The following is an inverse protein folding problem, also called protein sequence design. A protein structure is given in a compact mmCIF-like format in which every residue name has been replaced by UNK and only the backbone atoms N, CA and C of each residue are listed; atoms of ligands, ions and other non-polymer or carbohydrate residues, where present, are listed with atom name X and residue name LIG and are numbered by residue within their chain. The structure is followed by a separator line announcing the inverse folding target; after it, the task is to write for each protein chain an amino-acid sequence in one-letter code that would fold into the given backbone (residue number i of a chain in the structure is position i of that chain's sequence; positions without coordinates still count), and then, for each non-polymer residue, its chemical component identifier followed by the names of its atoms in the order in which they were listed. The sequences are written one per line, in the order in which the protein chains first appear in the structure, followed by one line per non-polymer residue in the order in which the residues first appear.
data_IF_187333472631
#
_entry.id   IF_187333472631
#
_cell.length_a   1.000
_cell.length_b   1.000
_cell.length_c   1.000
_cell.angle_alpha   90.00
_cell.angle_beta   90.00
_cell.angle_gamma   90.00
#
_symmetry.space_group_name_H-M   'P 1'
#
loop_
_entity.id
_entity.type
_entity.pdbx_description
1 polymer ?
#
# COMPACT_ATOMS: atom_id res chain seq x y z
N UNK A 1 19.61 -13.01 10.04
CA UNK A 1 18.54 -13.40 10.18
C UNK A 1 17.56 -13.56 8.52
N UNK A 2 17.55 -13.15 8.00
CA UNK A 2 17.19 -13.55 6.42
C UNK A 2 18.31 -12.69 5.74
N UNK A 3 19.32 -13.84 4.52
CA UNK A 3 19.97 -12.75 3.29
C UNK A 3 18.97 -12.29 2.15
N UNK A 4 18.13 -13.40 2.08
CA UNK A 4 16.76 -12.78 0.75
C UNK A 4 15.75 -12.71 1.07
N UNK A 5 14.55 -11.98 0.37
CA UNK A 5 13.32 -12.45 0.32
C UNK A 5 13.07 -13.67 -0.48
N UNK A 6 12.08 -13.95 -0.14
CA UNK A 6 11.27 -15.48 -0.87
C UNK A 6 10.70 -15.54 -1.97
N UNK A 7 10.57 -13.90 -2.35
CA UNK A 7 9.66 -13.68 -3.79
C UNK A 7 11.01 -13.40 -4.74
N UNK A 8 12.12 -12.81 -3.95
CA UNK A 8 13.48 -12.41 -4.66
C UNK A 8 14.20 -13.33 -5.72
N UNK A 9 14.00 -14.57 -5.04
CA UNK A 9 14.59 -15.73 -5.55
C UNK A 9 14.64 -16.03 -6.97
N UNK A 10 16.08 -16.76 -7.54
CA UNK A 10 15.53 -16.93 -9.15
C UNK A 10 16.85 -17.21 -9.52
N UNK A 11 17.33 -17.69 -10.92
CA UNK A 11 18.32 -18.46 -11.27
C UNK A 11 19.93 -18.38 -11.09
N UNK A 12 19.56 -17.13 -11.01
CA UNK A 12 21.36 -16.19 -10.73
C UNK A 12 21.84 -16.66 -9.39
N UNK A 13 20.98 -16.99 -8.55
CA UNK A 13 21.47 -17.50 -7.25
C UNK A 13 21.68 -18.94 -7.02
N UNK A 14 21.24 -19.80 -7.79
CA UNK A 14 21.75 -21.22 -8.28
C UNK A 14 23.32 -21.61 -7.17
N UNK A 15 23.18 -22.57 -6.77
CA UNK A 15 23.98 -22.83 -5.99
C UNK A 15 24.40 -22.29 -4.28
N UNK A 16 23.81 -21.28 -4.30
CA UNK A 16 24.20 -19.83 -2.87
C UNK A 16 23.09 -20.36 -2.00
N UNK A 17 23.97 -20.62 -0.74
CA UNK A 17 23.40 -20.51 0.51
C UNK A 17 22.63 -19.09 0.82
N UNK A 18 21.36 -19.58 1.29
CA UNK A 18 20.25 -18.51 1.70
C UNK A 18 19.47 -18.76 2.69
N UNK A 19 19.18 -17.96 3.77
CA UNK A 19 18.49 -17.77 5.03
C UNK A 19 17.56 -17.20 4.28
N UNK A 20 16.08 -17.91 5.16
CA UNK A 20 14.75 -17.15 4.81
C UNK A 20 13.85 -17.20 5.91
N UNK A 21 13.20 -16.03 6.12
CA UNK A 21 12.39 -15.76 7.56
C UNK A 21 10.62 -15.96 6.85
N UNK A 22 9.44 -16.50 7.07
CA UNK A 22 8.52 -16.10 6.30
C UNK A 22 7.15 -17.15 6.65
N UNK A 23 5.86 -17.04 6.82
CA UNK A 23 4.65 -18.35 6.89
C UNK A 23 4.86 -19.09 5.81
N UNK A 24 4.53 -20.09 6.98
CA UNK A 24 4.01 -21.37 6.30
C UNK A 24 2.71 -21.37 5.25
N UNK A 25 2.99 -21.13 3.79
CA UNK A 25 1.39 -20.68 3.04
C UNK A 25 0.92 -21.64 2.76
N UNK A 26 1.64 -22.87 2.18
CA UNK A 26 1.06 -24.64 1.99
C UNK A 26 2.29 -25.29 1.95
N UNK A 27 1.40 -26.44 3.08
CA UNK A 27 2.67 -27.86 2.99
C UNK A 27 1.77 -29.10 2.19
N UNK A 28 2.55 -29.68 1.57
CA UNK A 28 2.56 -30.71 0.54
C UNK A 28 3.09 -32.30 0.94
N UNK A 29 2.81 -33.25 1.52
CA UNK A 29 3.42 -34.34 1.26
C UNK A 29 3.63 -35.74 0.20
N UNK A 30 4.62 -35.64 -0.56
CA UNK A 30 4.25 -36.45 -2.27
C UNK A 30 5.43 -37.06 -1.52
N UNK A 31 5.32 -38.30 -1.27
CA UNK A 31 6.08 -40.10 -1.60
C UNK A 31 7.58 -40.12 -0.76
N UNK A 32 7.14 -39.05 0.95
CA UNK A 32 7.95 -39.15 1.48
C UNK A 32 8.81 -37.70 1.63
N UNK A 33 8.31 -37.00 0.20
CA UNK A 33 9.21 -35.76 0.65
C UNK A 33 8.02 -34.37 0.74
N UNK A 34 8.53 -33.51 2.19
CA UNK A 34 7.56 -32.80 2.10
C UNK A 34 8.35 -31.54 1.13
N UNK A 35 7.36 -30.95 0.87
CA UNK A 35 7.24 -29.50 0.33
C UNK A 35 6.95 -28.19 1.01
N UNK A 36 6.99 -27.24 1.72
CA UNK A 36 6.74 -26.08 1.92
C UNK A 36 6.66 -24.64 0.96
N UNK A 37 5.44 -24.08 0.73
CA UNK A 37 5.46 -23.12 0.01
C UNK A 37 5.90 -21.87 1.37
N UNK A 38 6.86 -21.05 1.55
CA UNK A 38 7.62 -20.48 2.24
C UNK A 38 7.14 -18.45 2.08
N UNK A 39 6.15 -18.08 2.29
CA UNK A 39 5.73 -16.63 1.87
C UNK A 39 6.18 -15.16 2.93
N UNK A 40 6.65 -14.42 2.34
CA UNK A 40 6.71 -13.32 3.03
C UNK A 40 6.36 -11.97 2.18
N UNK A 41 6.45 -10.59 2.18
CA UNK A 41 6.07 -9.58 1.65
C UNK A 41 6.15 -9.38 0.50
N UNK A 42 7.41 -10.38 0.07
CA UNK A 42 8.63 -10.05 -1.69
C UNK A 42 7.57 -11.51 -2.22
N UNK A 43 6.83 -12.38 -1.74
CA UNK A 43 6.55 -13.64 -2.81
C UNK A 43 6.40 -14.87 -2.02
N UNK A 44 6.09 -15.57 -2.77
CA UNK A 44 6.31 -16.80 -2.29
C UNK A 44 8.16 -18.06 -2.99
N UNK A 45 8.15 -18.71 -2.36
CA UNK A 45 8.87 -20.35 -2.58
C UNK A 45 9.04 -21.29 -2.41
N UNK A 46 9.20 -22.21 -3.29
CA UNK A 46 9.16 -23.92 -2.71
C UNK A 46 10.25 -24.22 -1.55
N UNK A 47 10.12 -24.70 -0.85
CA UNK A 47 10.74 -25.20 -0.12
C UNK A 47 10.92 -26.73 -0.11
N UNK A 48 12.26 -27.52 -0.09
CA UNK A 48 11.57 -28.84 -0.26
C UNK A 48 12.70 -29.33 1.01
N UNK A 49 12.32 -30.08 1.96
CA UNK A 49 12.72 -31.41 2.96
C UNK A 49 12.98 -32.64 2.34
N UNK A 50 13.72 -32.88 2.42
CA UNK A 50 14.12 -34.34 2.36
C UNK A 50 14.62 -35.39 3.27
N UNK A 51 14.21 -36.34 2.97
CA UNK A 51 14.10 -37.45 4.68
C UNK A 51 15.17 -38.14 4.68
N UNK A 52 16.31 -37.78 4.06
CA UNK A 52 18.04 -37.84 3.99
C UNK A 52 18.18 -37.08 5.57
N UNK A 53 17.63 -35.69 5.24
CA UNK A 53 17.79 -35.21 6.43
C UNK A 53 16.92 -34.66 7.64
N UNK A 54 17.24 -36.11 8.79
CA UNK A 54 16.05 -36.47 9.33
C UNK A 54 15.71 -35.72 10.59
N UNK A 55 16.23 -34.59 10.78
CA UNK A 55 15.78 -33.70 11.91
C UNK A 55 14.81 -32.61 11.28
N UNK A 56 15.78 -31.70 9.94
CA UNK A 56 15.21 -30.88 9.23
C UNK A 56 13.18 -31.13 8.79
N UNK A 57 13.45 -32.89 8.50
CA UNK A 57 12.51 -33.55 7.98
C UNK A 57 11.08 -33.49 9.16
N UNK A 58 11.53 -34.53 10.41
CA UNK A 58 10.79 -34.27 11.61
C UNK A 58 10.42 -33.02 12.10
N UNK A 59 10.79 -31.91 11.84
CA UNK A 59 10.47 -30.16 12.11
C UNK A 59 9.74 -30.04 10.62
N UNK A 60 9.72 -30.03 9.93
CA UNK A 60 8.87 -30.05 8.49
C UNK A 60 7.02 -30.80 8.64
N UNK A 61 7.73 -31.75 9.00
CA UNK A 61 6.23 -33.01 9.57
C UNK A 61 5.25 -32.08 10.56
N UNK A 62 5.72 -31.42 11.41
CA UNK A 62 5.19 -30.76 12.59
C UNK A 62 4.72 -29.24 12.16
N UNK A 63 5.06 -28.41 10.89
CA UNK A 63 4.88 -27.15 9.95
C UNK A 63 3.23 -27.16 9.82
N UNK A 64 2.30 -26.33 10.40
CA UNK A 64 1.15 -26.02 9.75
C UNK A 64 0.97 -24.67 9.10
N UNK A 65 -0.41 -24.57 8.56
CA UNK A 65 -0.54 -23.18 7.80
C UNK A 65 0.08 -22.18 8.55
N UNK A 66 0.48 -21.05 8.10
CA UNK A 66 0.67 -19.74 9.09
C UNK A 66 1.77 -19.61 9.69
N UNK A 67 2.49 -21.27 10.23
CA UNK A 67 3.64 -21.04 11.16
C UNK A 67 4.42 -20.46 10.69
N UNK A 68 5.35 -19.52 11.48
CA UNK A 68 7.12 -18.67 11.12
C UNK A 68 7.80 -19.48 11.31
N UNK A 69 8.60 -19.33 10.05
CA UNK A 69 9.91 -20.49 9.93
C UNK A 69 10.58 -19.16 9.62
N UNK A 70 11.85 -19.87 10.03
CA UNK A 70 13.25 -19.24 9.18
C UNK A 70 14.23 -20.98 8.93
N UNK A 71 14.02 -20.57 8.24
CA UNK A 71 14.97 -22.03 6.46
C UNK A 71 16.23 -21.38 6.50
N UNK A 72 17.17 -22.32 6.47
CA UNK A 72 18.89 -22.15 5.88
C UNK A 72 18.43 -23.18 4.69
N UNK A 73 19.12 -22.88 3.48
CA UNK A 73 19.62 -24.19 2.29
C UNK A 73 19.80 -23.26 0.99
N UNK A 74 20.08 -24.27 -0.13
CA UNK A 74 20.41 -24.21 -1.35
C UNK A 74 19.74 -23.88 -1.93
N UNK A 75 19.76 -23.33 -2.98
CA UNK A 75 18.30 -22.37 -4.31
C UNK A 75 19.07 -23.38 -5.46
N UNK A 76 18.02 -24.63 -5.58
CA UNK A 76 18.25 -25.53 -6.57
C UNK A 76 17.45 -25.17 -8.12
N UNK A 77 17.61 -25.14 -9.14
CA UNK A 77 16.57 -25.73 -9.73
C UNK A 77 15.82 -26.58 -9.93
N UNK A 78 14.32 -26.16 -9.89
CA UNK A 78 13.41 -27.05 -10.48
C UNK A 78 13.53 -28.35 -11.00
N UNK A 79 13.28 -29.84 -10.59
CA UNK A 79 13.08 -31.14 -11.57
C UNK A 79 12.65 -30.66 -12.71
N UNK A 80 13.21 -31.07 -14.14
CA UNK A 80 12.85 -30.73 -15.51
C UNK A 80 11.37 -31.50 -15.13
N UNK A 81 10.01 -30.63 -15.50
CA UNK A 81 8.50 -30.50 -15.69
C UNK A 81 7.90 -30.28 -14.54
N UNK A 82 9.03 -29.97 -13.71
CA UNK A 82 7.97 -29.71 -12.32
C UNK A 82 8.09 -27.76 -11.90
N UNK A 83 8.25 -27.23 -12.86
CA UNK A 83 8.01 -26.00 -13.01
C UNK A 83 6.55 -25.26 -12.63
N UNK A 84 6.37 -24.16 -12.31
CA UNK A 84 5.13 -23.70 -11.61
C UNK A 84 5.49 -22.00 -12.35
N UNK A 85 4.08 -22.05 -13.39
CA UNK A 85 4.52 -21.12 -14.24
C UNK A 85 3.97 -19.96 -13.55
N UNK A 86 3.03 -19.90 -12.78
CA UNK A 86 2.22 -19.68 -11.57
C UNK A 86 3.17 -18.45 -10.45
N UNK A 87 3.72 -18.88 -10.16
CA UNK A 87 5.10 -18.75 -9.00
C UNK A 87 6.26 -17.52 -9.91
N UNK A 88 6.53 -16.42 -9.29
CA UNK A 88 7.57 -15.98 -10.21
C UNK A 88 8.64 -16.64 -9.90
N UNK A 89 9.24 -17.16 -8.60
CA UNK A 89 9.93 -18.00 -8.29
C UNK A 89 9.98 -19.46 -9.06
N UNK A 90 9.14 -19.86 -9.96
CA UNK A 90 8.63 -21.36 -10.11
C UNK A 90 9.57 -22.18 -10.84
N UNK A 91 10.51 -21.36 -11.51
CA UNK A 91 11.61 -22.25 -11.78
C UNK A 91 12.62 -22.76 -10.90
N UNK A 92 12.82 -22.04 -9.76
CA UNK A 92 14.02 -21.99 -8.53
C UNK A 92 13.03 -23.02 -7.51
N UNK A 93 13.56 -23.51 -6.31
CA UNK A 93 13.34 -24.31 -5.28
C UNK A 93 14.75 -24.37 -4.00
N UNK A 94 14.51 -23.89 -2.69
CA UNK A 94 15.23 -24.32 -1.81
C UNK A 94 15.41 -25.29 -1.08
N UNK A 95 16.86 -26.48 -1.18
CA UNK A 95 16.89 -27.22 -0.37
C UNK A 95 17.20 -27.25 0.74
N UNK A 96 16.31 -27.52 2.07
CA UNK A 96 16.44 -27.27 3.21
C UNK A 96 17.87 -28.10 4.02
N UNK A 97 18.82 -27.07 4.52
CA UNK A 97 19.58 -27.95 5.19
C UNK A 97 19.12 -28.04 6.67
N UNK A 98 18.68 -26.64 6.87
CA UNK A 98 17.99 -26.36 8.79
C UNK A 98 16.60 -26.02 8.73
N UNK A 99 16.03 -26.30 9.35
CA UNK A 99 14.63 -25.21 9.79
C UNK A 99 14.41 -25.28 11.31
N UNK A 100 14.11 -23.92 11.39
CA UNK A 100 13.44 -23.89 13.13
C UNK A 100 12.00 -22.86 12.69
N UNK A 101 11.14 -23.71 13.56
CA UNK A 101 9.69 -23.04 14.07
C UNK A 101 9.88 -21.81 14.86
N UNK A 102 10.13 -20.48 14.50
CA UNK A 102 10.02 -19.27 15.38
C UNK A 102 8.71 -19.42 16.06
N UNK A 103 7.57 -19.64 15.34
CA UNK A 103 6.33 -19.54 16.29
C UNK A 103 5.23 -20.21 15.41
N UNK A 104 4.46 -20.61 16.43
CA UNK A 104 3.17 -21.27 15.95
C UNK A 104 2.21 -20.90 15.81
N UNK A 105 1.37 -21.02 14.88
CA UNK A 105 -0.24 -20.28 14.36
C UNK A 105 -1.14 -20.99 15.12
N UNK A 106 -2.07 -20.06 15.52
CA UNK A 106 -3.42 -20.89 15.41
C UNK A 106 -4.09 -21.06 13.95
N UNK A 107 -5.00 -22.07 13.89
CA UNK A 107 -5.82 -21.66 12.22
C UNK A 107 -5.93 -20.38 11.88
N UNK A 108 -5.56 -19.75 10.90
CA UNK A 108 -6.70 -18.60 10.81
C UNK A 108 -8.33 -18.71 10.29
N UNK A 109 -8.61 -17.51 10.36
CA UNK A 109 -10.35 -17.61 10.42
C UNK A 109 -10.34 -17.97 8.78
N UNK A 110 -9.59 -17.35 7.80
CA UNK A 110 -10.05 -17.65 6.76
C UNK A 110 -8.51 -18.14 6.01
N UNK A 111 -8.64 -18.32 4.62
CA UNK A 111 -7.51 -18.15 3.99
C UNK A 111 -6.56 -16.63 3.06
N UNK A 112 -5.73 -17.12 3.19
CA UNK A 112 -4.92 -15.86 2.64
C UNK A 112 -4.53 -15.60 1.17
N UNK A 113 -5.36 -16.86 0.43
CA UNK A 113 -5.39 -16.76 -0.89
C UNK A 113 -6.23 -15.51 -1.37
N UNK A 114 -5.84 -14.75 -2.58
CA UNK A 114 -7.16 -14.16 -2.95
C UNK A 114 -8.53 -14.61 -3.84
N UNK A 115 -8.22 -16.07 -4.14
CA UNK A 115 -9.14 -16.80 -4.98
C UNK A 115 -10.47 -17.33 -3.89
N UNK A 116 -10.22 -17.08 -2.38
CA UNK A 116 -10.89 -17.18 -1.26
C UNK A 116 -12.14 -15.99 -1.71
N UNK A 117 -13.36 -15.90 -1.55
CA UNK A 117 -14.12 -14.86 -0.86
C UNK A 117 -14.22 -14.92 0.16
N UNK A 118 -14.29 -14.20 1.00
CA UNK A 118 -14.36 -13.82 2.45
C UNK A 118 -15.30 -12.63 2.96
N UNK A 119 -16.25 -12.66 3.66
CA UNK A 119 -17.02 -11.42 3.57
C UNK A 119 -16.37 -10.59 4.42
N UNK A 120 -16.78 -9.28 4.10
CA UNK A 120 -16.21 -7.94 4.58
C UNK A 120 -15.79 -7.78 5.84
N UNK A 121 -16.71 -8.10 6.40
CA UNK A 121 -17.02 -7.94 8.04
C UNK A 121 -15.86 -9.24 8.78
N UNK A 122 -15.98 -10.15 8.07
CA UNK A 122 -14.99 -11.40 9.04
C UNK A 122 -13.09 -10.53 8.56
N UNK A 123 -13.20 -9.80 7.22
CA UNK A 123 -11.72 -9.39 7.25
C UNK A 123 -11.60 -8.41 7.75
N UNK A 124 -12.36 -7.48 8.02
CA UNK A 124 -12.00 -6.14 8.69
C UNK A 124 -11.99 -6.50 10.38
N UNK A 125 -12.76 -7.75 10.97
CA UNK A 125 -12.09 -8.06 12.15
C UNK A 125 -11.20 -8.67 12.28
N UNK A 126 -10.28 -9.41 11.32
CA UNK A 126 -9.16 -10.16 11.18
C UNK A 126 -8.27 -9.17 10.36
N UNK A 127 -8.22 -7.99 10.20
CA UNK A 127 -7.92 -7.12 9.14
C UNK A 127 -6.33 -7.48 9.28
N UNK A 128 -5.16 -7.79 10.30
CA UNK A 128 -4.23 -8.15 9.94
C UNK A 128 -3.80 -9.62 9.26
N UNK A 129 -5.00 -10.42 9.34
CA UNK A 129 -4.62 -11.55 8.61
C UNK A 129 -4.77 -11.04 7.24
N UNK A 130 -6.11 -10.32 7.15
CA UNK A 130 -6.59 -9.77 5.81
C UNK A 130 -5.45 -9.09 4.92
N UNK A 131 -4.44 -8.56 5.35
CA UNK A 131 -3.19 -7.60 5.13
C UNK A 131 -1.86 -8.80 4.53
N UNK A 132 -2.44 -10.13 4.76
CA UNK A 132 -1.62 -10.95 4.28
C UNK A 132 -1.92 -11.44 3.02
N UNK A 133 -2.88 -10.93 2.25
CA UNK A 133 -3.58 -11.52 1.47
C UNK A 133 -2.58 -10.25 0.15
N UNK A 134 -2.04 -10.95 -0.84
CA UNK A 134 -1.22 -10.83 -2.29
C UNK A 134 -1.86 -8.85 -2.87
N UNK A 135 -3.21 -9.56 -2.71
CA UNK A 135 -4.18 -7.90 -3.05
C UNK A 135 -3.78 -6.98 -1.97
N UNK A 136 -3.98 -7.07 -0.85
CA UNK A 136 -4.07 -5.90 0.29
C UNK A 136 -2.64 -5.54 0.33
N UNK A 137 -1.59 -6.82 0.43
CA UNK A 137 -0.53 -5.87 0.55
C UNK A 137 0.00 -5.16 -0.86
N UNK A 138 -0.73 -5.63 -2.20
CA UNK A 138 -0.19 -4.89 -3.00
C UNK A 138 -0.66 -3.48 -3.09
N UNK A 139 -2.67 -2.75 -2.15
CA UNK A 139 -2.55 -1.67 -2.30
C UNK A 139 -1.85 -0.85 -1.41
N UNK A 140 -1.44 -1.84 -0.19
CA UNK A 140 -0.43 -0.72 0.64
C UNK A 140 0.86 -0.03 0.10
N UNK A 141 1.48 -1.32 -0.92
CA UNK A 141 2.83 -0.93 -1.79
C UNK A 141 2.15 0.03 -2.58
N UNK A 142 1.15 0.24 -3.69
CA UNK A 142 0.68 1.16 -4.47
C UNK A 142 0.54 2.92 -3.59
N UNK A 143 -0.18 2.41 -2.33
CA UNK A 143 -0.42 3.75 -1.79
C UNK A 143 1.31 4.34 -1.13
N UNK A 144 2.15 3.23 -0.78
CA UNK A 144 3.71 3.72 -0.45
C UNK A 144 4.60 4.29 -1.70
N UNK A 145 4.42 4.05 -2.75
CA UNK A 145 4.95 4.32 -4.13
C UNK A 145 4.28 5.55 -4.54
N UNK A 146 2.91 5.65 -4.65
CA UNK A 146 2.25 7.13 -4.76
C UNK A 146 2.71 8.13 -3.69
N UNK A 147 2.59 8.09 -2.69
CA UNK A 147 3.36 8.70 -1.71
C UNK A 147 4.57 9.48 -1.64
N UNK A 148 5.54 8.34 -1.98
CA UNK A 148 6.90 8.62 -2.46
C UNK A 148 6.81 9.40 -3.44
N UNK A 149 6.40 9.11 -4.57
CA UNK A 149 6.65 9.53 -6.08
C UNK A 149 6.08 11.17 -5.77
N UNK A 150 5.42 11.18 -5.25
CA UNK A 150 4.68 12.94 -4.69
C UNK A 150 5.83 13.46 -4.47
N UNK A 151 6.54 13.18 -3.58
CA UNK A 151 7.17 13.60 -2.41
C UNK A 151 8.40 14.18 -3.02
N UNK A 152 8.72 13.18 -3.89
CA UNK A 152 10.17 13.57 -4.68
C UNK A 152 9.82 14.57 -5.92
N UNK A 153 8.79 14.94 -6.62
CA UNK A 153 8.19 15.35 -7.49
C UNK A 153 8.01 16.48 -6.72
N UNK A 154 7.68 17.00 -6.08
CA UNK A 154 7.79 18.53 -5.17
C UNK A 154 8.16 18.66 -4.47
N UNK A 155 9.59 17.64 -3.99
CA UNK A 155 10.81 18.03 -3.34
C UNK A 155 11.51 18.87 -4.63
N UNK A 156 11.89 18.10 -6.03
CA UNK A 156 12.62 18.48 -6.97
C UNK A 156 11.64 19.66 -7.57
N UNK A 157 10.69 20.08 -7.86
CA UNK A 157 10.05 21.71 -7.86
C UNK A 157 10.09 22.77 -6.78
N UNK A 158 10.92 22.02 -5.63
CA UNK A 158 11.23 23.45 -4.74
C UNK A 158 10.24 23.58 -3.86
N UNK A 159 9.40 22.87 -3.52
CA UNK A 159 8.49 22.59 -2.44
C UNK A 159 8.75 21.89 -1.00
N UNK A 160 8.62 22.40 0.09
CA UNK A 160 9.42 22.39 0.91
C UNK A 160 8.18 21.30 1.76
N UNK A 161 7.71 19.77 2.21
CA UNK A 161 7.04 19.00 2.85
C UNK A 161 7.09 19.66 4.61
N UNK A 162 5.93 20.47 4.79
CA UNK A 162 6.37 21.03 6.29
C UNK A 162 4.60 20.61 7.31
N UNK A 163 4.93 19.42 8.41
CA UNK A 163 4.12 19.06 9.06
C UNK A 163 3.25 20.68 9.91
N UNK A 164 2.00 20.21 10.03
CA UNK A 164 0.93 21.18 10.88
C UNK A 164 0.53 20.18 11.83
N UNK A 165 -0.21 21.63 13.11
CA UNK A 165 -0.67 20.95 14.07
C UNK A 165 -1.96 19.89 13.29
N UNK A 166 -2.56 19.02 14.19
CA UNK A 166 -3.90 18.35 14.08
C UNK A 166 -4.62 18.59 15.15
N UNK A 167 -4.39 19.32 16.92
CA UNK A 167 -5.23 19.27 17.70
C UNK A 167 -5.12 20.74 17.08
N UNK A 168 -6.39 21.46 16.73
CA UNK A 168 -6.51 22.72 16.19
C UNK A 168 -7.33 23.02 17.00
N UNK A 169 -7.92 24.70 16.63
CA UNK A 169 -9.28 25.42 16.84
C UNK A 169 -10.43 25.20 15.73
N UNK A 170 -11.64 24.71 15.89
CA UNK A 170 -12.58 25.31 15.03
C UNK A 170 -12.55 25.60 14.12
N UNK A 171 -12.46 25.56 12.83
CA UNK A 171 -12.78 26.69 11.96
C UNK A 171 -13.83 25.97 10.76
N UNK A 172 -13.99 27.12 10.06
CA UNK A 172 -15.63 26.97 9.36
C UNK A 172 -15.37 26.93 8.10
N UNK A 173 -14.87 25.67 7.80
CA UNK A 173 -14.61 25.21 6.25
C UNK A 173 -15.76 24.05 5.69
N UNK A 174 -16.80 24.12 5.95
CA UNK A 174 -18.00 23.48 5.27
C UNK A 174 -18.70 22.53 5.94
N UNK A 175 -17.75 21.57 6.31
CA UNK A 175 -17.93 19.91 7.32
C UNK A 175 -18.27 20.69 7.98
N UNK A 176 -18.48 19.78 9.38
CA UNK A 176 -18.24 19.66 10.89
C UNK A 176 -17.66 19.53 11.44
N UNK A 177 -16.49 19.51 12.26
CA UNK A 177 -15.16 19.69 13.27
C UNK A 177 -15.80 18.22 13.97
N UNK A 178 -15.00 16.99 13.86
CA UNK A 178 -14.61 16.31 15.15
C UNK A 178 -13.61 17.28 16.08
N UNK A 179 -14.53 16.79 17.46
CA UNK A 179 -14.38 17.87 19.01
C UNK A 179 -13.27 16.95 19.68
N UNK A 180 -12.10 17.18 20.27
CA UNK A 180 -11.37 16.01 21.22
C UNK A 180 -11.75 17.43 22.48
N UNK A 181 -12.11 16.66 24.06
CA UNK A 181 -12.35 16.95 24.76
C UNK A 181 -11.00 17.47 25.42
N UNK A 182 -10.98 18.97 25.93
CA UNK A 182 -9.21 19.27 26.72
C UNK A 182 -9.47 18.95 28.21
N UNK A 183 -8.32 17.39 28.50
CA UNK A 183 -8.28 17.65 29.84
C UNK A 183 -8.05 18.37 30.58
N UNK A 184 -7.26 19.27 30.29
CA UNK A 184 -6.53 20.60 30.89
C UNK A 184 -7.45 21.83 31.44
N UNK A 185 -8.65 21.94 30.64
CA UNK A 185 -9.41 23.08 29.99
C UNK A 185 -11.02 22.37 30.30
N UNK A 186 -11.13 22.30 30.87
CA UNK A 186 -12.41 21.69 31.14
C UNK A 186 -13.61 23.03 30.36
N UNK A 187 -14.31 21.91 29.62
CA UNK A 187 -15.42 22.48 28.98
C UNK A 187 -15.33 23.28 27.38
N UNK A 188 -13.93 23.64 27.09
CA UNK A 188 -13.40 23.54 26.44
C UNK A 188 -12.44 21.95 25.31
N UNK A 189 -12.63 22.45 23.83
CA UNK A 189 -11.97 21.27 22.97
C UNK A 189 -11.28 21.69 21.87
N UNK A 190 -10.26 21.16 21.00
CA UNK A 190 -9.65 20.48 20.58
C UNK A 190 -10.65 20.06 18.97
N UNK A 191 -10.46 20.77 18.05
CA UNK A 191 -10.91 20.19 16.72
C UNK A 191 -9.71 19.51 15.90
N UNK A 192 -10.71 18.20 15.17
CA UNK A 192 -9.53 17.79 14.41
C UNK A 192 -9.89 18.88 12.90
N UNK A 193 -8.64 18.88 12.61
CA UNK A 193 -8.45 19.77 10.91
C UNK A 193 -9.56 19.15 9.91
N UNK A 194 -9.92 19.64 8.90
CA UNK A 194 -10.71 19.44 7.86
C UNK A 194 -9.88 19.53 6.56
N UNK A 195 -8.71 20.54 6.69
CA UNK A 195 -7.73 20.06 5.89
C UNK A 195 -6.76 21.30 6.96
N UNK A 196 -5.41 21.83 6.14
CA UNK A 196 -4.54 22.76 6.91
C UNK A 196 -4.76 23.58 6.47
N UNK A 197 -5.89 24.25 5.83
CA UNK A 197 -5.90 25.55 5.45
C UNK A 197 -5.06 26.93 5.95
N UNK A 198 -5.82 27.20 7.45
CA UNK A 198 -4.95 27.96 8.10
C UNK A 198 -3.47 28.19 8.45
N UNK A 199 -2.99 26.92 8.32
CA UNK A 199 -1.40 27.01 8.65
C UNK A 199 -0.65 26.93 7.10
N UNK A 200 -1.33 26.47 6.40
CA UNK A 200 -0.87 26.37 5.07
C UNK A 200 -0.89 28.12 4.73
N UNK A 201 -1.91 28.96 4.98
CA UNK A 201 -1.65 30.36 4.72
C UNK A 201 -0.64 31.15 5.35
N UNK A 202 -0.40 30.69 6.79
CA UNK A 202 0.58 31.23 7.46
C UNK A 202 1.40 30.90 6.93
N UNK A 203 1.86 30.18 6.66
CA UNK A 203 3.33 29.66 5.87
C UNK A 203 3.49 30.32 4.78
N UNK A 204 2.40 30.86 3.62
CA UNK A 204 3.06 31.55 2.97
C UNK A 204 2.96 33.26 3.47
N UNK A 205 2.50 33.41 4.41
CA UNK A 205 2.43 34.68 5.29
C UNK A 205 3.44 34.84 5.47
N UNK A 206 4.29 34.12 5.71
CA UNK A 206 5.81 33.47 6.80
C UNK A 206 7.14 33.97 5.87
N UNK A 207 6.63 33.30 4.21
CA UNK A 207 7.63 33.65 3.19
C UNK A 207 7.81 32.28 2.60
N UNK A 208 7.03 31.22 3.06
CA UNK A 208 7.21 29.91 2.50
C UNK A 208 6.44 29.52 1.29
N UNK A 209 6.70 30.17 0.04
CA UNK A 209 6.15 30.48 -1.37
C UNK A 209 5.93 29.12 -1.83
N UNK A 210 5.95 28.06 -1.26
CA UNK A 210 5.85 26.49 -1.82
C UNK A 210 6.36 25.76 -0.99
N UNK A 211 4.43 25.05 -0.37
CA UNK A 211 4.61 24.40 0.62
C UNK A 211 3.55 23.01 0.29
N UNK A 212 3.94 22.02 0.28
CA UNK A 212 3.08 20.44 0.66
C UNK A 212 2.88 19.86 1.71
N UNK A 213 1.85 18.72 1.76
CA UNK A 213 1.51 17.85 3.09
C UNK A 213 1.30 16.81 2.54
N UNK A 214 1.76 15.50 3.00
CA UNK A 214 0.23 14.32 2.94
C UNK A 214 0.06 14.24 4.09
N UNK A 215 -1.28 15.36 4.31
CA UNK A 215 -1.77 15.36 5.46
C UNK A 215 -2.71 14.03 5.86
N UNK A 216 -3.83 14.65 7.12
CA UNK A 216 -4.63 13.73 7.48
C UNK A 216 -5.48 14.35 7.54
N UNK A 217 -6.71 14.46 7.27
CA UNK A 217 -8.30 15.12 6.83
C UNK A 217 -9.49 14.74 7.40
N UNK A 218 -10.17 15.15 8.33
CA UNK A 218 -11.41 14.67 9.08
C UNK A 218 -12.49 15.57 8.97
N UNK A 219 -13.48 14.50 8.34
CA UNK A 219 -14.76 15.52 8.36
C UNK A 219 -15.95 14.50 8.92
N UNK A 220 -16.94 15.46 9.62
CA UNK A 220 -17.81 14.88 10.41
C UNK A 220 -18.94 14.67 9.26
N UNK A 221 -19.46 13.88 7.98
CA UNK A 221 -19.85 14.33 6.90
C UNK A 221 -21.11 12.67 6.52
N UNK A 222 -22.05 13.00 5.75
CA UNK A 222 -22.10 11.51 5.39
C UNK A 222 -21.72 10.72 4.94
N UNK A 223 -21.40 9.69 5.17
CA UNK A 223 -20.83 8.26 4.01
C UNK A 223 -20.91 8.52 3.10
N UNK A 224 -20.18 8.05 1.83
CA UNK A 224 -20.40 7.66 0.53
C UNK A 224 -19.91 6.62 0.24
N UNK A 225 -19.87 5.86 -0.94
CA UNK A 225 -19.38 4.62 -1.35
C UNK A 225 -17.42 5.28 -1.41
N UNK A 226 -17.57 6.08 -1.82
CA UNK A 226 -15.65 6.58 -1.59
C UNK A 226 -15.21 7.52 -0.62
N UNK A 227 -15.91 7.75 0.43
CA UNK A 227 -15.78 9.25 1.22
C UNK A 227 -16.15 8.37 2.47
N UNK A 228 -14.93 8.51 3.36
CA UNK A 228 -14.41 8.50 4.54
C UNK A 228 -14.56 9.29 5.47
N UNK A 229 -14.56 9.54 7.09
CA UNK A 229 -14.69 10.74 8.06
C UNK A 229 -13.51 11.10 7.93
N UNK A 230 -11.90 10.00 7.83
CA UNK A 230 -11.12 10.23 8.15
C UNK A 230 -10.23 9.90 7.00
N UNK A 231 -9.71 10.59 6.09
CA UNK A 231 -8.83 10.48 4.73
C UNK A 231 -7.50 11.74 4.82
N UNK A 232 -6.70 11.07 3.72
CA UNK A 232 -5.19 11.84 3.55
C UNK A 232 -5.59 12.45 2.14
N UNK A 233 -5.01 13.97 2.02
CA UNK A 233 -5.08 14.51 0.98
C UNK A 233 -3.69 14.69 0.77
N UNK A 234 -3.35 15.13 -0.18
CA UNK A 234 -1.92 16.03 -0.98
C UNK A 234 -2.20 17.68 -0.98
N UNK A 235 -1.96 18.00 0.02
CA UNK A 235 -2.02 19.43 0.24
C UNK A 235 -0.73 20.43 -0.44
N UNK A 236 -1.35 21.72 -0.88
CA UNK A 236 -0.22 22.17 -1.41
C UNK A 236 -0.79 23.91 -1.80
N UNK A 237 0.57 24.91 -0.68
CA UNK A 237 0.00 25.75 -1.57
C UNK A 237 1.23 27.26 -1.91
N UNK A 238 0.74 27.77 -2.84
CA UNK A 238 1.90 28.58 -3.91
C UNK A 238 1.98 29.68 -3.41
N UNK A 239 2.58 30.86 -3.33
CA UNK A 239 2.83 32.03 -3.93
C UNK A 239 3.83 32.14 -5.07
N UNK A 240 2.72 33.36 -5.64
CA UNK A 240 3.63 33.90 -6.88
C UNK A 240 3.40 33.11 -8.20
N UNK A 241 2.53 32.35 -7.91
CA UNK A 241 1.93 31.73 -9.53
C UNK A 241 0.32 31.75 -9.83
N UNK A 242 0.46 31.76 -11.51
CA UNK A 242 -0.92 31.99 -11.92
C UNK A 242 -1.54 30.37 -12.17
N UNK A 243 -3.03 30.68 -12.21
CA UNK A 243 -3.29 29.31 -12.51
C UNK A 243 -3.03 28.91 -13.79
N UNK A 244 -2.54 28.94 -14.89
CA UNK A 244 -1.99 28.25 -15.87
C UNK A 244 -0.44 27.75 -15.17
N UNK A 245 0.18 28.18 -14.50
CA UNK A 245 1.37 27.15 -13.79
C UNK A 245 0.82 26.55 -12.95
N UNK A 246 -0.09 26.42 -11.85
CA UNK A 246 -0.49 25.47 -10.57
C UNK A 246 -1.09 24.32 -11.94
N UNK A 247 -2.06 24.94 -12.76
CA UNK A 247 -2.62 23.71 -13.86
C UNK A 247 -0.97 23.06 -14.43
N UNK A 248 -0.05 23.84 -15.08
CA UNK A 248 0.93 22.85 -15.83
C UNK A 248 2.10 22.27 -14.56
N UNK A 249 2.02 22.67 -13.62
CA UNK A 249 2.80 21.51 -12.29
C UNK A 249 1.77 20.54 -12.03
N UNK A 250 0.67 20.49 -12.07
CA UNK A 250 -0.63 19.69 -11.48
C UNK A 250 -0.62 18.18 -12.61
N UNK A 251 -0.83 18.77 -14.25
CA UNK A 251 -0.54 17.79 -15.24
C UNK A 251 0.74 16.98 -15.19
N UNK A 252 1.90 17.81 -15.43
CA UNK A 252 3.18 17.18 -14.75
C UNK A 252 3.57 16.28 -13.96
N UNK A 253 2.82 16.50 -12.66
CA UNK A 253 3.00 15.94 -11.71
C UNK A 253 2.26 14.07 -12.02
N UNK A 254 0.69 14.48 -12.03
CA UNK A 254 0.49 13.33 -12.28
C UNK A 254 0.79 12.47 -14.09
N UNK A 255 1.40 13.26 -14.92
CA UNK A 255 2.06 12.03 -16.10
C UNK A 255 2.89 11.38 -15.57
N UNK A 256 3.96 12.28 -14.72
CA UNK A 256 5.11 11.25 -14.10
C UNK A 256 4.69 10.45 -12.96
N UNK A 257 3.51 10.67 -12.17
CA UNK A 257 2.97 9.86 -11.08
C UNK A 257 2.26 8.38 -11.78
N UNK A 258 1.80 8.22 -12.86
CA UNK A 258 0.76 7.86 -13.71
C UNK A 258 1.77 6.73 -14.40
N UNK A 259 3.08 7.12 -14.94
CA UNK A 259 4.47 6.66 -15.75
C UNK A 259 5.01 6.30 -14.73
N UNK A 260 5.15 6.57 -13.74
CA UNK A 260 6.07 5.44 -12.72
C UNK A 260 5.14 4.84 -11.54
N UNK A 261 4.28 5.04 -11.58
CA UNK A 261 3.80 3.61 -10.43
C UNK A 261 2.90 2.80 -10.82
N UNK A 262 2.03 3.32 -12.17
CA UNK A 262 0.75 2.50 -13.30
C UNK A 262 1.22 1.80 -14.66
N UNK A 263 2.70 2.32 -14.99
CA UNK A 263 3.72 2.49 -16.41
C UNK A 263 2.16 2.89 -17.17
N UNK A 264 1.23 3.75 -16.87
CA UNK A 264 0.19 3.98 -17.71
C UNK A 264 1.01 5.84 -18.20
N UNK A 265 0.69 6.06 -19.84
CA UNK A 265 0.91 7.14 -20.02
C UNK A 265 0.00 7.97 -20.10
N UNK A 266 -0.39 9.25 -19.64
CA UNK A 266 -1.25 9.62 -20.16
C UNK A 266 -0.92 10.94 -21.26
N UNK A 267 -2.14 11.37 -21.83
CA UNK A 267 -1.77 12.39 -22.67
C UNK A 267 -1.13 13.66 -22.51
N UNK A 268 -0.76 14.26 -23.51
CA UNK A 268 0.41 15.26 -23.43
C UNK A 268 -0.59 16.32 -22.96
N UNK A 269 -1.28 16.76 -23.55
CA UNK A 269 -2.23 17.78 -22.64
C UNK A 269 -3.68 17.55 -21.84
N UNK A 270 -4.20 17.39 -21.46
CA UNK A 270 -5.57 17.22 -20.54
C UNK A 270 -6.62 18.14 -21.38
N UNK A 271 -7.74 17.43 -21.41
CA UNK A 271 -8.84 18.83 -21.99
C UNK A 271 -9.18 19.99 -20.66
N UNK A 272 -8.93 20.60 -21.65
CA UNK A 272 -9.67 22.51 -20.41
C UNK A 272 -11.05 22.17 -20.79
N UNK A 273 -12.23 23.32 -19.83
CA UNK A 273 -13.43 23.09 -20.18
C UNK A 273 -13.68 24.64 -19.36
N UNK A 274 -14.62 25.56 -19.86
CA UNK A 274 -15.02 26.62 -18.94
C UNK A 274 -16.13 26.02 -18.34
N UNK A 275 -16.30 27.25 -17.17
CA UNK A 275 -17.80 26.60 -16.06
C UNK A 275 -18.63 26.85 -16.90
N UNK A 276 -19.13 27.69 -17.82
CA UNK A 276 -19.76 27.37 -18.86
C UNK A 276 -20.17 26.49 -19.44
N UNK A 277 -19.19 25.89 -20.54
CA UNK A 277 -19.57 24.83 -21.09
C UNK A 277 -19.81 23.72 -19.86
N UNK A 278 -18.89 23.22 -19.08
CA UNK A 278 -19.44 22.35 -17.66
C UNK A 278 -21.05 22.66 -17.30
N UNK A 279 -21.40 23.46 -17.01
CA UNK A 279 -22.88 23.70 -16.49
C UNK A 279 -23.82 23.45 -17.77
N UNK A 280 -23.46 24.02 -18.97
CA UNK A 280 -24.16 23.88 -20.07
C UNK A 280 -24.49 21.96 -20.31
N UNK A 281 -23.05 21.16 -20.42
CA UNK A 281 -23.45 19.78 -21.21
C UNK A 281 -23.41 19.16 -19.61
N UNK A 282 -23.57 19.55 -18.54
CA UNK A 282 -23.28 18.41 -17.51
C UNK A 282 -24.12 19.23 -16.43
N UNK A 283 -24.69 19.89 -16.18
CA UNK A 283 -25.46 20.89 -15.55
C UNK A 283 -25.15 20.80 -13.98
N UNK A 284 -23.49 20.43 -13.33
CA UNK A 284 -22.67 20.41 -11.94
C UNK A 284 -21.61 20.36 -12.26
N UNK A 285 -20.55 21.27 -11.54
CA UNK A 285 -19.22 21.40 -11.42
C UNK A 285 -19.13 19.37 -12.15
N UNK A 286 -17.85 19.35 -12.73
CA UNK A 286 -17.70 17.88 -12.90
C UNK A 286 -16.82 17.20 -11.76
N UNK A 287 -16.09 18.07 -10.97
CA UNK A 287 -15.45 17.37 -9.91
C UNK A 287 -16.83 16.64 -8.91
N UNK A 288 -17.93 17.15 -9.05
CA UNK A 288 -19.00 16.67 -8.25
C UNK A 288 -20.26 15.61 -8.93
N UNK A 289 -19.55 15.49 -10.50
CA UNK A 289 -20.43 14.30 -10.84
C UNK A 289 -20.37 13.14 -10.61
N UNK A 290 -21.34 12.19 -9.69
CA UNK A 290 -21.32 11.12 -9.69
C UNK A 290 -21.11 10.28 -11.00
N UNK A 291 -20.08 9.61 -11.30
CA UNK A 291 -19.10 9.07 -12.68
C UNK A 291 -21.08 8.18 -13.14
N UNK A 292 -22.34 8.45 -13.53
CA UNK A 292 -22.77 7.69 -14.46
C UNK A 292 -22.20 7.62 -15.81
N UNK A 293 -21.69 8.10 -16.49
CA UNK A 293 -21.24 8.50 -17.78
C UNK A 293 -19.89 9.19 -17.81
N UNK A 294 -18.84 8.27 -18.23
CA UNK A 294 -17.63 7.89 -18.87
C UNK A 294 -16.83 9.20 -19.25
N UNK A 295 -17.08 9.92 -17.94
CA UNK A 295 -16.35 11.27 -17.56
C UNK A 295 -15.27 11.32 -16.66
N UNK A 296 -14.39 10.34 -16.89
CA UNK A 296 -13.49 10.61 -15.69
C UNK A 296 -12.35 11.43 -16.53
N UNK A 297 -12.80 12.69 -16.19
CA UNK A 297 -12.01 14.00 -16.28
C UNK A 297 -11.70 13.78 -15.40
N UNK A 298 -10.02 13.51 -15.45
CA UNK A 298 -9.18 13.63 -14.49
C UNK A 298 -8.86 15.25 -14.28
N UNK A 299 -9.34 15.48 -13.33
CA UNK A 299 -8.80 16.83 -12.76
C UNK A 299 -8.35 16.61 -11.13
#
# INVERSE_FOLDING_TARGET
MRSHYCGQLNELLLGQDVELCGWAHRRRDHGGVIFIDLRDREGLVQVVFDPVMAETFSGAERVRSEYVLHVKGVVRRRPVGTENPNMPTGQVEIVAQALEILNRAEPPPFSVNDDVEVNEEVRLRYRYIDLRRPQMLQRLRMRAKVASNLRRFLDDQGFLDVETPILTKSTPEGARDYLVPSRTHPGEFFALPQSPQLFKQLLMMGGLDRYYQIVRCFRDEDLRADRQPEFTQLDIETSFMNEDQIMALMETMLRKLFSEVLEVALPKAFPRMSYAEAMSRFGVEIGRASCRERVCAIV
#
